data_IF_451172807827
#
_entry.id   IF_451172807827
#
_cell.length_a   1.000
_cell.length_b   1.000
_cell.length_c   1.000
_cell.angle_alpha   90.00
_cell.angle_beta   90.00
_cell.angle_gamma   90.00
#
_symmetry.space_group_name_H-M   'P 1'
#
loop_
_entity.id
_entity.type
_entity.pdbx_description
1 polymer ?
#
# COMPACT_ATOMS: atom_id res chain seq x y z
N UNK A 1 10.88 31.80 -2.06
CA UNK A 1 9.92 32.56 -0.80
C UNK A 1 9.21 33.96 -1.38
N UNK A 2 9.77 35.10 -1.86
CA UNK A 2 9.55 36.11 -3.04
C UNK A 2 8.35 35.51 -3.94
N UNK A 3 9.03 34.58 -4.63
CA UNK A 3 8.04 34.18 -5.77
C UNK A 3 7.02 33.66 -5.36
N UNK A 4 6.55 33.02 -4.59
CA UNK A 4 5.99 32.10 -3.65
C UNK A 4 4.60 32.97 -3.03
N UNK A 5 5.58 34.08 -2.86
CA UNK A 5 4.18 35.42 -1.98
C UNK A 5 3.28 36.29 -3.12
N UNK A 6 4.30 35.93 -4.20
CA UNK A 6 3.78 37.41 -5.02
C UNK A 6 3.29 36.43 -6.45
N UNK A 7 3.50 35.64 -7.02
CA UNK A 7 3.16 34.59 -8.31
C UNK A 7 2.39 33.36 -7.46
N UNK A 8 2.56 32.76 -6.44
CA UNK A 8 1.57 31.55 -6.06
C UNK A 8 2.57 30.37 -6.26
N UNK A 9 2.01 29.59 -6.02
CA UNK A 9 2.45 27.94 -6.36
C UNK A 9 2.89 27.60 -7.36
N UNK A 10 2.11 27.54 -8.16
CA UNK A 10 2.41 27.21 -9.68
C UNK A 10 3.68 27.88 -10.50
N UNK A 11 3.61 28.74 -10.08
CA UNK A 11 5.01 30.04 -10.39
C UNK A 11 5.87 29.22 -10.06
N UNK A 12 6.15 29.32 -8.43
CA UNK A 12 7.04 28.86 -7.85
C UNK A 12 7.97 27.46 -8.40
N UNK A 13 6.70 26.04 -8.50
CA UNK A 13 6.62 24.86 -9.16
C UNK A 13 7.79 25.35 -10.32
N UNK A 14 6.95 25.89 -10.97
CA UNK A 14 7.96 25.93 -12.48
C UNK A 14 9.10 26.46 -12.16
N UNK A 15 9.24 27.53 -11.79
CA UNK A 15 10.65 28.48 -11.65
C UNK A 15 11.71 26.94 -11.07
N UNK A 16 10.96 26.91 -10.07
CA UNK A 16 12.43 25.41 -9.24
C UNK A 16 12.46 24.44 -10.30
N UNK A 17 11.36 23.76 -11.15
CA UNK A 17 11.64 22.65 -12.10
C UNK A 17 12.74 23.52 -13.18
N UNK A 18 12.55 24.68 -13.35
CA UNK A 18 13.82 24.70 -14.91
C UNK A 18 14.93 25.22 -13.76
N UNK A 19 14.79 26.05 -13.52
CA UNK A 19 15.93 26.09 -12.90
C UNK A 19 17.14 24.83 -12.40
N UNK A 20 16.36 23.87 -11.87
CA UNK A 20 17.53 22.73 -11.21
C UNK A 20 17.42 22.25 -12.70
N UNK A 21 16.64 21.99 -13.37
CA UNK A 21 17.17 21.22 -15.33
C UNK A 21 17.58 21.99 -15.89
N UNK A 22 18.21 23.74 -15.67
CA UNK A 22 19.07 24.10 -16.08
C UNK A 22 21.01 23.09 -15.67
N UNK A 23 20.85 23.39 -14.34
CA UNK A 23 22.08 23.11 -14.21
C UNK A 23 22.07 21.30 -14.19
N UNK A 24 21.57 20.36 -14.38
CA UNK A 24 21.44 19.52 -15.15
C UNK A 24 21.85 19.09 -16.37
N UNK A 25 20.93 20.09 -17.21
CA UNK A 25 21.47 20.28 -18.79
C UNK A 25 22.89 20.70 -18.72
N UNK A 26 23.22 21.39 -18.31
CA UNK A 26 24.86 21.87 -18.30
C UNK A 26 25.48 20.72 -18.44
N UNK A 27 25.26 20.51 -16.73
CA UNK A 27 26.18 19.35 -16.86
C UNK A 27 25.96 18.10 -17.88
N UNK A 28 25.30 18.17 -18.78
CA UNK A 28 25.15 16.92 -20.00
C UNK A 28 23.91 15.63 -19.46
N UNK A 29 23.11 16.09 -17.82
CA UNK A 29 22.53 14.94 -17.54
C UNK A 29 21.07 15.14 -17.95
N UNK A 30 20.52 14.08 -18.57
CA UNK A 30 18.48 14.42 -19.04
C UNK A 30 18.45 13.44 -17.98
N UNK A 31 17.42 14.15 -16.98
CA UNK A 31 16.71 14.00 -16.22
C UNK A 31 14.84 13.95 -16.46
N UNK A 32 14.36 12.94 -16.53
CA UNK A 32 12.97 13.58 -16.84
C UNK A 32 12.38 14.59 -15.38
N UNK A 33 11.30 15.76 -16.15
CA UNK A 33 11.04 16.80 -14.67
C UNK A 33 9.77 16.22 -13.98
N UNK A 34 9.05 14.97 -14.05
CA UNK A 34 8.44 14.13 -12.98
C UNK A 34 8.90 13.99 -11.94
N UNK A 35 10.30 13.57 -12.04
CA UNK A 35 11.23 13.59 -10.92
C UNK A 35 11.26 14.77 -9.52
N UNK A 36 12.08 15.72 -10.36
CA UNK A 36 11.82 17.54 -9.66
C UNK A 36 10.37 17.22 -9.05
N UNK A 37 9.66 17.56 -10.27
CA UNK A 37 8.16 17.68 -9.34
C UNK A 37 7.62 17.25 -8.52
N UNK A 38 8.14 15.69 -8.05
CA UNK A 38 7.71 14.90 -6.79
C UNK A 38 8.50 15.40 -6.26
N UNK A 39 9.83 16.05 -5.83
CA UNK A 39 10.49 16.56 -4.98
C UNK A 39 9.89 18.28 -4.34
N UNK A 40 9.97 18.66 -5.69
CA UNK A 40 9.27 20.11 -4.95
C UNK A 40 7.78 19.92 -4.19
N UNK A 41 6.91 19.35 -4.89
CA UNK A 41 5.61 19.33 -3.91
C UNK A 41 5.83 18.82 -3.01
N UNK A 42 6.83 18.01 -2.52
CA UNK A 42 7.04 18.09 -0.84
C UNK A 42 7.59 18.93 -0.27
N UNK A 43 8.43 19.63 -1.10
CA UNK A 43 8.44 21.04 -0.27
C UNK A 43 7.61 21.94 -0.19
N UNK A 44 6.11 21.90 -0.71
CA UNK A 44 5.23 22.81 -0.83
C UNK A 44 3.91 21.68 -0.10
N UNK A 45 4.83 21.07 0.43
CA UNK A 45 3.51 19.86 1.52
C UNK A 45 2.73 20.79 2.63
N UNK A 46 3.44 22.12 3.19
CA UNK A 46 3.13 22.43 4.52
C UNK A 46 1.95 23.90 4.23
N UNK A 47 1.20 23.70 5.09
CA UNK A 47 0.39 25.47 5.36
C UNK A 47 0.29 25.77 6.26
N UNK A 48 1.05 27.12 6.23
CA UNK A 48 1.03 27.54 7.77
C UNK A 48 -0.32 28.68 8.33
N UNK A 49 -0.89 28.20 9.01
CA UNK A 49 -2.41 28.71 9.67
C UNK A 49 -2.09 29.73 9.95
N UNK A 50 -2.49 31.33 9.28
CA UNK A 50 -3.16 32.06 10.18
C UNK A 50 -3.77 32.75 10.77
N UNK A 51 -5.31 32.24 10.58
CA UNK A 51 -5.97 32.93 11.03
C UNK A 51 -7.25 31.21 11.10
N UNK A 52 -6.91 30.57 12.11
CA UNK A 52 -7.84 29.46 12.45
C UNK A 52 -9.37 28.92 12.49
N UNK A 53 -9.87 30.69 12.29
CA UNK A 53 -11.57 29.67 11.95
C UNK A 53 -12.11 29.32 12.73
N UNK A 54 -13.18 28.51 12.27
CA UNK A 54 -13.82 27.39 12.85
C UNK A 54 -13.32 26.47 13.49
N UNK A 55 -12.07 25.95 12.59
CA UNK A 55 -11.22 24.90 12.47
C UNK A 55 -10.58 24.37 14.29
N UNK A 56 -9.99 23.37 14.08
CA UNK A 56 -9.24 22.76 15.22
C UNK A 56 -7.83 23.17 15.39
N UNK A 57 -7.36 24.10 14.06
CA UNK A 57 -6.08 24.33 13.82
C UNK A 57 -5.60 25.36 14.65
N UNK A 58 -4.48 25.88 15.68
CA UNK A 58 -4.04 27.02 15.97
C UNK A 58 -3.19 27.80 14.96
N UNK A 59 -3.20 28.91 16.08
CA UNK A 59 -2.72 29.91 14.69
C UNK A 59 -1.16 29.82 14.82
N UNK A 60 -0.41 29.99 13.41
CA UNK A 60 1.11 29.76 13.58
C UNK A 60 1.56 28.13 13.29
N UNK A 61 0.25 26.82 13.30
CA UNK A 61 0.17 25.73 13.16
C UNK A 61 0.77 25.63 11.12
N UNK A 62 1.56 24.45 11.27
CA UNK A 62 1.84 23.93 9.96
C UNK A 62 1.02 22.65 9.69
N UNK A 63 -0.19 22.77 9.15
CA UNK A 63 -1.03 21.76 8.60
C UNK A 63 -0.29 21.25 7.52
N UNK A 64 -0.25 19.55 7.47
CA UNK A 64 -0.77 19.28 5.72
C UNK A 64 -1.50 20.26 4.79
N UNK A 65 -1.23 20.41 3.80
CA UNK A 65 -1.84 21.17 2.44
C UNK A 65 -3.05 20.46 2.20
N UNK A 66 -2.87 19.02 1.97
CA UNK A 66 -4.37 18.28 1.83
C UNK A 66 -5.42 18.10 2.84
N UNK A 67 -4.70 17.60 4.27
CA UNK A 67 -5.95 18.08 5.33
C UNK A 67 -6.06 19.31 5.50
N UNK A 68 -5.49 20.19 5.88
CA UNK A 68 -5.99 21.56 5.41
C UNK A 68 -7.28 21.82 4.49
N UNK A 69 -6.86 21.55 3.07
CA UNK A 69 -7.91 21.50 2.46
C UNK A 69 -9.52 20.80 2.30
N UNK A 70 -8.98 19.38 2.69
CA UNK A 70 -10.37 18.97 3.11
C UNK A 70 -11.01 19.46 4.64
N UNK A 71 -10.13 19.69 5.67
CA UNK A 71 -11.04 20.63 6.69
C UNK A 71 -12.00 21.65 6.40
N UNK A 72 -11.72 22.63 5.51
CA UNK A 72 -11.82 23.58 5.39
C UNK A 72 -13.25 23.33 4.44
N UNK A 73 -13.02 22.22 3.37
CA UNK A 73 -13.79 22.04 2.51
C UNK A 73 -15.24 21.99 3.38
N UNK A 74 -14.92 20.88 4.05
CA UNK A 74 -16.23 20.59 5.22
C UNK A 74 -16.64 21.66 6.15
N UNK A 75 -16.28 22.40 6.48
CA UNK A 75 -16.18 23.83 7.35
C UNK A 75 -17.40 24.42 6.20
N UNK A 76 -16.87 24.21 5.11
CA UNK A 76 -18.08 25.69 4.11
C UNK A 76 -18.82 24.69 4.16
N UNK A 77 -19.37 23.03 3.83
CA UNK A 77 -20.39 22.52 3.69
C UNK A 77 -21.18 22.81 5.18
N UNK A 78 -20.77 22.92 6.27
CA UNK A 78 -21.61 22.82 7.47
C UNK A 78 -21.61 24.32 7.66
N UNK A 79 -21.44 25.22 6.46
CA UNK A 79 -21.42 26.52 6.80
C UNK A 79 -20.66 27.64 7.83
N UNK A 80 -19.92 26.98 8.53
CA UNK A 80 -19.07 27.24 9.61
C UNK A 80 -17.71 28.71 8.66
N UNK A 81 -16.85 28.90 9.36
CA UNK A 81 -15.91 30.04 8.83
C UNK A 81 -15.14 29.14 8.10
N UNK A 82 -13.95 28.87 7.07
CA UNK A 82 -12.87 27.80 7.69
C UNK A 82 -11.85 29.10 7.54
N UNK A 83 -10.62 27.83 7.80
CA UNK A 83 -9.47 28.65 8.13
C UNK A 83 -9.01 29.10 7.23
N UNK A 84 -7.96 30.01 7.51
CA UNK A 84 -6.82 31.06 6.38
C UNK A 84 -5.65 30.37 6.40
N UNK A 85 -4.78 30.12 5.34
CA UNK A 85 -3.68 30.03 5.55
C UNK A 85 -2.46 30.09 4.50
N UNK A 86 -1.45 29.94 4.33
CA UNK A 86 -0.40 30.38 3.51
C UNK A 86 0.76 29.27 3.34
N UNK A 87 0.68 29.05 2.01
CA UNK A 87 1.56 28.05 1.40
C UNK A 87 3.11 27.94 2.31
N UNK A 88 3.53 27.39 2.62
CA UNK A 88 5.20 27.32 3.65
C UNK A 88 6.05 26.79 2.42
N UNK A 89 7.03 27.33 1.68
CA UNK A 89 8.18 26.57 0.97
C UNK A 89 9.47 26.24 2.11
N UNK A 90 9.28 25.39 2.05
CA UNK A 90 10.54 24.40 3.19
C UNK A 90 11.61 23.71 2.15
N UNK A 91 12.94 23.77 2.71
CA UNK A 91 13.85 22.82 2.18
C UNK A 91 13.57 21.53 2.37
N UNK A 92 14.02 20.52 1.59
CA UNK A 92 13.97 19.27 1.55
C UNK A 92 14.45 18.99 2.86
N UNK A 93 15.25 18.89 3.39
CA UNK A 93 15.45 18.38 5.00
C UNK A 93 14.49 18.76 6.07
N UNK A 94 13.66 20.41 5.74
CA UNK A 94 12.75 20.53 6.94
C UNK A 94 11.69 19.83 6.62
N UNK A 95 11.35 19.54 5.12
CA UNK A 95 10.30 19.07 5.01
C UNK A 95 10.37 17.39 5.15
N UNK A 96 11.89 16.71 5.15
CA UNK A 96 11.33 15.43 5.73
C UNK A 96 11.33 15.19 7.18
N UNK A 97 11.87 16.38 7.80
CA UNK A 97 11.88 16.44 9.55
C UNK A 97 10.19 16.51 9.98
N UNK A 98 8.91 17.32 9.54
CA UNK A 98 7.91 17.85 9.36
C UNK A 98 6.74 16.28 8.76
N UNK A 99 7.42 15.54 8.60
CA UNK A 99 6.41 14.53 8.34
C UNK A 99 5.72 13.98 8.82
N UNK A 100 4.59 13.74 9.10
CA UNK A 100 3.29 13.35 9.89
C UNK A 100 3.21 11.83 11.20
N UNK A 101 4.55 11.24 10.37
CA UNK A 101 4.34 10.24 11.56
C UNK A 101 5.90 9.91 12.23
N UNK A 102 5.76 10.52 13.58
CA UNK A 102 6.97 10.68 14.31
C UNK A 102 8.14 9.54 14.28
N UNK A 103 7.33 8.21 13.85
CA UNK A 103 8.38 6.94 13.88
C UNK A 103 9.42 7.50 13.03
N UNK A 104 8.90 7.80 11.01
CA UNK A 104 9.75 8.24 10.66
C UNK A 104 10.17 9.39 10.60
N UNK A 105 9.86 10.56 11.42
CA UNK A 105 10.63 11.81 11.96
C UNK A 105 11.85 11.23 12.61
N UNK A 106 11.76 10.49 13.23
CA UNK A 106 12.85 10.28 14.09
C UNK A 106 13.62 9.26 14.03
N UNK A 107 13.46 8.59 12.94
CA UNK A 107 14.63 7.84 12.27
C UNK A 107 15.33 8.25 11.30
N UNK A 108 14.99 9.69 11.13
CA UNK A 108 16.24 10.69 9.67
C UNK A 108 16.73 11.23 11.03
N UNK A 109 16.33 12.34 11.69
CA UNK A 109 17.44 13.34 12.73
C UNK A 109 16.69 13.86 13.68
N UNK A 110 17.22 14.10 14.78
CA UNK A 110 16.57 15.11 15.98
C UNK A 110 15.74 13.90 16.77
N UNK A 111 16.56 12.73 16.91
CA UNK A 111 15.08 11.87 17.43
C UNK A 111 14.57 12.58 19.19
N UNK A 112 15.77 12.56 19.36
CA UNK A 112 15.43 13.32 21.13
C UNK A 112 14.09 14.18 20.73
N UNK A 113 14.16 15.00 20.17
CA UNK A 113 13.25 15.85 20.33
C UNK A 113 12.07 15.41 19.56
N UNK A 114 12.05 14.93 18.56
CA UNK A 114 10.61 14.08 17.96
C UNK A 114 10.22 13.67 18.87
N UNK A 115 10.71 12.54 19.30
CA UNK A 115 10.06 11.41 20.89
C UNK A 115 9.61 12.11 21.86
N UNK A 116 10.39 13.25 21.90
CA UNK A 116 9.57 14.09 23.59
C UNK A 116 8.31 14.58 22.82
N UNK A 117 8.73 15.43 21.82
CA UNK A 117 7.48 16.34 21.28
C UNK A 117 5.70 15.16 21.20
N UNK A 118 6.10 14.10 20.55
CA UNK A 118 5.34 13.15 19.95
C UNK A 118 4.86 12.65 21.37
N UNK A 119 5.36 12.20 22.48
CA UNK A 119 5.20 11.89 23.76
C UNK A 119 3.83 12.48 24.67
N UNK A 120 4.83 14.15 24.80
CA UNK A 120 3.90 15.31 25.29
C UNK A 120 2.56 15.24 24.35
N UNK A 121 2.46 15.34 23.18
CA UNK A 121 1.38 15.33 21.82
C UNK A 121 -0.02 14.17 22.49
N UNK A 122 0.81 12.69 22.61
CA UNK A 122 0.32 11.57 22.72
C UNK A 122 0.05 11.34 21.08
N UNK A 123 0.92 11.43 20.45
CA UNK A 123 0.42 11.30 18.84
C UNK A 123 0.71 9.61 18.27
N UNK A 124 0.09 9.34 18.02
CA UNK A 124 -0.38 7.36 17.32
C UNK A 124 0.27 7.61 15.77
N UNK A 125 1.23 7.07 15.88
CA UNK A 125 1.71 6.69 14.05
C UNK A 125 0.86 5.93 13.21
N UNK A 126 -0.05 6.59 12.02
CA UNK A 126 -0.55 5.53 11.10
C UNK A 126 -0.38 4.53 10.60
N UNK A 127 1.09 3.93 10.35
CA UNK A 127 2.09 3.73 9.52
C UNK A 127 1.61 3.53 7.95
N UNK A 128 1.32 5.04 7.81
CA UNK A 128 0.87 4.76 5.95
C UNK A 128 2.24 5.16 5.22
N UNK A 129 3.54 5.52 5.76
CA UNK A 129 5.26 5.79 5.14
C UNK A 129 5.56 4.17 4.93
N UNK A 130 6.51 4.56 4.05
CA UNK A 130 7.21 3.18 3.78
C UNK A 130 8.28 3.18 5.16
N UNK A 131 8.63 3.83 5.39
CA UNK A 131 10.04 4.10 6.40
C UNK A 131 9.45 3.25 7.93
N UNK A 132 8.09 3.54 8.32
CA UNK A 132 7.81 3.21 9.40
C UNK A 132 7.31 1.72 9.63
N UNK A 133 6.59 1.34 8.57
CA UNK A 133 6.42 -0.04 7.88
C UNK A 133 7.58 -0.44 8.05
N UNK A 134 8.85 -0.75 7.25
CA UNK A 134 10.43 -0.84 7.16
C UNK A 134 10.84 -1.48 8.50
N UNK A 135 10.76 0.01 9.79
CA UNK A 135 11.27 -0.12 11.04
C UNK A 135 10.84 -1.38 11.56
N UNK A 136 9.33 -1.31 11.46
CA UNK A 136 8.69 -2.42 12.31
C UNK A 136 8.31 -4.01 11.50
N UNK A 137 8.73 -4.02 10.50
CA UNK A 137 9.08 -4.87 9.92
C UNK A 137 7.64 -5.41 9.13
N UNK A 138 6.66 -4.90 9.03
CA UNK A 138 5.58 -4.86 8.07
C UNK A 138 6.24 -4.43 6.54
N UNK A 139 4.68 -5.53 5.78
CA UNK A 139 4.63 -5.32 4.27
C UNK A 139 4.65 -3.85 4.28
N UNK A 140 5.46 -3.06 3.40
CA UNK A 140 5.39 -1.59 2.81
C UNK A 140 4.22 -1.68 1.79
N UNK A 141 3.18 0.05 2.25
CA UNK A 141 2.19 -0.01 1.55
C UNK A 141 2.54 0.56 -0.12
N UNK A 142 2.98 -0.48 -0.57
CA UNK A 142 3.75 -0.04 -1.92
C UNK A 142 3.96 -1.08 -2.92
N UNK A 143 3.66 -1.51 -3.77
CA UNK A 143 3.83 -2.82 -4.93
C UNK A 143 2.92 -3.19 -4.21
N UNK A 144 2.83 -4.92 -4.24
CA UNK A 144 2.76 -6.11 -3.65
C UNK A 144 2.17 -5.74 -2.17
N UNK A 145 2.38 -4.70 -1.54
CA UNK A 145 2.11 -4.65 0.25
C UNK A 145 1.18 -3.48 -0.26
N UNK A 146 0.20 -3.53 -1.31
CA UNK A 146 -0.61 -2.77 -0.92
C UNK A 146 -2.32 -3.22 -0.91
N UNK A 147 -2.87 -3.08 -0.05
CA UNK A 147 -4.24 -3.96 0.06
C UNK A 147 -4.76 -4.68 -1.17
N UNK A 148 -4.55 -3.83 -1.93
CA UNK A 148 -5.58 -4.30 -3.67
C UNK A 148 -4.59 -5.56 -4.04
N UNK A 149 -3.64 -5.62 -3.86
CA UNK A 149 -2.78 -6.82 -4.40
C UNK A 149 -2.25 -7.95 -3.56
N UNK A 150 -3.04 -7.94 -1.93
CA UNK A 150 -2.48 -8.43 -0.73
C UNK A 150 -4.31 -9.30 -0.22
N UNK A 151 -5.20 -9.07 -0.93
CA UNK A 151 -6.58 -9.28 -0.65
C UNK A 151 -7.07 -9.55 -1.93
N UNK A 152 -6.60 -10.38 -2.77
CA UNK A 152 -6.53 -11.22 -3.79
C UNK A 152 -7.51 -11.98 -3.62
N UNK A 153 -8.87 -12.45 -3.21
CA UNK A 153 -9.31 -13.52 -3.49
C UNK A 153 -9.82 -14.00 -4.91
N UNK A 154 -9.23 -15.31 -4.76
CA UNK A 154 -9.42 -16.30 -5.96
C UNK A 154 -10.84 -16.87 -6.40
N UNK A 155 -11.51 -16.39 -7.10
CA UNK A 155 -12.63 -17.58 -7.46
C UNK A 155 -12.46 -17.92 -8.66
N UNK A 156 -12.42 -19.98 -8.25
CA UNK A 156 -12.39 -20.57 -9.47
C UNK A 156 -13.33 -21.15 -9.51
N UNK A 157 -14.48 -20.92 -10.05
CA UNK A 157 -16.02 -21.55 -10.38
C UNK A 157 -15.51 -23.26 -10.97
N UNK A 158 -14.77 -23.37 -11.65
CA UNK A 158 -14.88 -24.87 -12.37
C UNK A 158 -13.21 -25.55 -11.49
N UNK A 159 -12.59 -24.83 -10.33
CA UNK A 159 -11.45 -25.37 -9.82
C UNK A 159 -11.70 -26.99 -9.48
N UNK A 160 -11.23 -27.94 -10.28
CA UNK A 160 -11.38 -29.63 -9.72
C UNK A 160 -9.85 -29.48 -8.99
N UNK A 161 -9.94 -29.49 -7.66
CA UNK A 161 -8.80 -29.79 -6.98
C UNK A 161 -8.54 -30.95 -7.78
N UNK A 162 -6.85 -30.93 -8.25
CA UNK A 162 -6.37 -32.40 -8.75
C UNK A 162 -6.04 -32.78 -7.70
N UNK A 163 -6.16 -34.81 -8.09
CA UNK A 163 -6.39 -35.40 -7.08
C UNK A 163 -4.78 -35.42 -6.63
N UNK A 164 -4.66 -36.06 -5.36
CA UNK A 164 -3.48 -35.61 -4.50
C UNK A 164 -2.60 -36.58 -5.62
N UNK A 165 -0.86 -35.85 -5.71
CA UNK A 165 -0.37 -36.66 -6.21
C UNK A 165 0.58 -37.02 -5.48
N UNK A 166 0.95 -37.59 -4.27
CA UNK A 166 2.10 -38.02 -3.51
C UNK A 166 3.12 -38.70 -5.11
N UNK A 167 4.33 -38.13 -4.73
CA UNK A 167 5.37 -38.51 -5.64
C UNK A 167 5.83 -40.52 -5.01
N UNK A 168 4.90 -40.70 -4.41
CA UNK A 168 4.61 -42.51 -3.89
C UNK A 168 4.01 -43.44 -4.61
N UNK A 169 3.22 -42.90 -5.36
CA UNK A 169 2.73 -43.60 -6.73
C UNK A 169 3.60 -44.17 -7.94
N UNK A 170 3.28 -45.09 -8.14
CA UNK A 170 3.77 -45.93 -8.90
C UNK A 170 4.04 -45.68 -10.11
N UNK A 171 5.23 -45.53 -10.71
CA UNK A 171 5.52 -44.82 -11.57
C UNK A 171 4.82 -45.47 -13.01
N UNK A 172 3.96 -47.32 -13.14
CA UNK A 172 3.57 -47.38 -13.92
C UNK A 172 2.02 -47.20 -13.69
N UNK A 173 1.45 -46.93 -12.44
CA UNK A 173 -0.31 -46.11 -12.69
C UNK A 173 0.35 -44.92 -13.12
N UNK A 174 0.84 -43.99 -12.72
CA UNK A 174 1.12 -42.66 -13.41
C UNK A 174 1.67 -42.53 -15.00
N UNK A 175 1.83 -44.07 -15.72
CA UNK A 175 2.16 -44.01 -17.12
C UNK A 175 0.86 -44.88 -17.66
N UNK A 176 -0.17 -45.45 -17.05
CA UNK A 176 -1.40 -45.59 -17.31
C UNK A 176 -2.20 -44.76 -17.59
N UNK A 177 -2.32 -43.95 -15.83
CA UNK A 177 -3.29 -43.00 -16.39
C UNK A 177 -2.91 -42.08 -17.91
N UNK A 178 -1.49 -41.52 -17.83
CA UNK A 178 -1.45 -40.43 -19.17
C UNK A 178 -1.65 -41.40 -20.43
N UNK A 179 -1.87 -42.41 -20.54
CA UNK A 179 -2.15 -43.41 -21.67
C UNK A 179 -3.00 -43.20 -21.98
N UNK A 180 -4.34 -43.21 -21.10
CA UNK A 180 -5.79 -43.39 -21.18
C UNK A 180 -6.10 -42.04 -21.47
N UNK A 181 -5.24 -40.93 -20.50
CA UNK A 181 -5.86 -39.19 -20.97
C UNK A 181 -5.52 -38.95 -22.38
N UNK A 182 -3.85 -39.17 -22.42
CA UNK A 182 -3.60 -38.82 -23.93
C UNK A 182 -3.91 -40.33 -24.86
N UNK A 183 -4.95 -40.06 -25.51
CA UNK A 183 -5.60 -41.18 -26.47
C UNK A 183 -4.51 -41.02 -27.77
N UNK A 184 -3.88 -41.53 -27.42
CA UNK A 184 -2.87 -42.23 -29.12
C UNK A 184 -2.75 -43.23 -29.17
N UNK A 185 -3.47 -44.12 -30.52
CA UNK A 185 -3.84 -45.53 -30.68
C UNK A 185 -2.28 -45.81 -31.04
N UNK A 186 -1.96 -47.11 -31.28
CA UNK A 186 -1.41 -48.31 -31.81
C UNK A 186 -1.31 -49.50 -31.31
N UNK A 187 -1.78 -50.85 -31.53
CA UNK A 187 -1.91 -51.89 -31.73
C UNK A 187 -0.83 -52.62 -30.72
N UNK A 188 -1.65 -54.01 -29.64
CA UNK A 188 -0.95 -55.34 -30.02
C UNK A 188 0.50 -55.67 -30.14
N UNK A 189 0.75 -56.49 -28.80
CA UNK A 189 1.90 -57.57 -28.22
C UNK A 189 1.46 -57.78 -26.75
N UNK A 190 1.14 -59.32 -26.68
CA UNK A 190 0.72 -59.49 -25.47
C UNK A 190 1.57 -60.27 -24.57
N UNK A 191 1.06 -61.09 -23.39
CA UNK A 191 2.05 -62.01 -22.45
C UNK A 191 2.14 -61.45 -21.06
N UNK A 192 1.27 -62.34 -20.34
CA UNK A 192 1.38 -62.86 -18.68
C UNK A 192 1.70 -61.95 -17.17
N UNK A 193 0.84 -62.23 -16.82
CA UNK A 193 1.28 -63.04 -15.62
C UNK A 193 1.26 -62.47 -14.33
N UNK A 194 0.21 -61.85 -13.46
CA UNK A 194 0.75 -62.29 -11.75
C UNK A 194 0.60 -61.04 -10.75
N UNK A 195 -0.12 -60.95 -10.23
CA UNK A 195 0.09 -61.10 -8.19
C UNK A 195 -0.62 -59.65 -7.58
N UNK A 196 -1.70 -59.77 -6.83
CA UNK A 196 -1.89 -58.85 -6.08
C UNK A 196 -1.33 -59.13 -4.71
N UNK A 197 -0.85 -58.59 -3.67
CA UNK A 197 -1.93 -58.79 -2.70
C UNK A 197 -2.11 -57.26 -2.24
N UNK A 198 -2.89 -57.10 -0.97
CA UNK A 198 -4.10 -56.85 0.05
C UNK A 198 -2.99 -56.01 0.94
N UNK A 199 -3.67 -54.97 1.65
CA UNK A 199 -3.31 -54.20 2.56
C UNK A 199 -3.08 -53.15 3.38
N UNK A 200 -3.88 -52.87 4.14
CA UNK A 200 -4.10 -52.06 5.63
C UNK A 200 -3.73 -50.41 5.24
N UNK A 201 -4.71 -50.03 5.83
CA UNK A 201 -5.10 -48.27 5.69
C UNK A 201 -3.93 -47.83 6.72
N UNK A 202 -4.60 -46.41 6.73
CA UNK A 202 -4.77 -44.98 7.62
C UNK A 202 -5.88 -44.10 7.67
N UNK A 203 -6.40 -43.84 8.40
CA UNK A 203 -7.06 -42.83 9.06
C UNK A 203 -7.89 -41.41 8.22
N UNK A 204 -8.90 -41.67 7.83
CA UNK A 204 -9.93 -40.50 7.21
C UNK A 204 -9.77 -39.56 8.72
N UNK A 205 -9.45 -38.43 8.27
CA UNK A 205 -9.68 -36.99 9.01
C UNK A 205 -10.85 -36.93 8.35
N UNK A 206 -11.85 -36.69 9.31
CA UNK A 206 -13.34 -35.81 9.37
C UNK A 206 -13.43 -34.70 9.20
N UNK A 207 -13.95 -33.80 8.45
CA UNK A 207 -14.07 -32.70 8.00
C UNK A 207 -15.46 -32.37 8.67
N UNK A 208 -15.78 -31.85 10.12
CA UNK A 208 -16.72 -31.56 10.25
C UNK A 208 -17.56 -30.68 9.52
N UNK A 209 -19.13 -30.80 8.88
CA UNK A 209 -20.07 -30.12 8.32
C UNK A 209 -21.23 -29.72 9.05
N UNK A 210 -20.53 -27.82 9.20
CA UNK A 210 -21.19 -26.83 10.03
C UNK A 210 -23.00 -26.71 9.06
N UNK A 211 -23.98 -26.99 9.33
CA UNK A 211 -25.20 -27.09 8.77
C UNK A 211 -25.52 -25.61 7.97
N UNK A 212 -26.43 -25.43 7.01
CA UNK A 212 -26.91 -24.06 6.73
C UNK A 212 -28.17 -23.74 7.97
N UNK A 213 -27.94 -22.25 7.69
CA UNK A 213 -29.09 -21.71 8.36
C UNK A 213 -30.20 -21.75 7.76
N UNK A 214 -31.27 -21.90 8.29
CA UNK A 214 -32.98 -22.10 7.54
C UNK A 214 -32.81 -20.18 7.93
N UNK A 215 -33.40 -19.66 6.95
CA UNK A 215 -34.13 -18.23 6.66
C UNK A 215 -35.49 -18.42 7.23
N UNK A 216 -35.81 -17.83 8.29
CA UNK A 216 -37.24 -17.93 8.58
C UNK A 216 -37.40 -16.08 8.42
N UNK A 217 -38.22 -15.56 7.93
CA UNK A 217 -38.81 -14.12 7.59
C UNK A 217 -40.09 -14.87 9.26
N UNK A 218 -40.35 -13.76 9.69
CA UNK A 218 -41.63 -13.05 10.04
C UNK A 218 -42.08 -11.71 10.40
N UNK A 219 -42.96 -11.64 9.64
CA UNK A 219 -44.20 -10.45 9.64
C UNK A 219 -44.67 -10.17 10.70
N UNK A 220 -45.30 -9.41 10.66
CA UNK A 220 -45.41 -8.66 12.42
C UNK A 220 -44.83 -7.49 13.05
#
# INVERSE_FOLDING_TARGET
>A
KKILEVKGIRETQQYLVDEVQKVYREQGVSIHDKHVEVIIRQMLRKVGVSEPGDSHYLPGQKADAREFAETNRRLVEEGKSPAEGRPELMGITKASLATDSWLSAASFQETTRVLTEAAIEGKVDGLFGLKENVIIGKLIPAGTGMPIYRQITTEAPDYEPLPFYSTDIDAEAMAAYLRDSIGVGTQEGGGDGAGEPAGEGYGTLTVVEEAPLEQTGTDE
#
